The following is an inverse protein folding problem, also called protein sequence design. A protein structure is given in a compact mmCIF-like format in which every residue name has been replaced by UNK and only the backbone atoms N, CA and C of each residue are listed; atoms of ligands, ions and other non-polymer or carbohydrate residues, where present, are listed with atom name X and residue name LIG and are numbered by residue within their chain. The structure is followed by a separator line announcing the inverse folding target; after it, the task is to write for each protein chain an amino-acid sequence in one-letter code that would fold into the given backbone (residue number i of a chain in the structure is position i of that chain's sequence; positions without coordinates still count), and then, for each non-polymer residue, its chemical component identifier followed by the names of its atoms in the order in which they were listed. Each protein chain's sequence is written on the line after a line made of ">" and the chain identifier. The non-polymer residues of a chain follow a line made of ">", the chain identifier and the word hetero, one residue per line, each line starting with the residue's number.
data_IF_454663720041
#
_entry.id   IF_454663720041
#
_cell.length_a   1.000
_cell.length_b   1.000
_cell.length_c   1.000
_cell.angle_alpha   90.00
_cell.angle_beta   90.00
_cell.angle_gamma   90.00
#
_symmetry.space_group_name_H-M   'P 1'
#
loop_
_entity.id
_entity.type
_entity.pdbx_description
1 polymer ?
#
# COMPACT_ATOMS: atom_id res chain seq x y z
N UNK A 1 -20.11 39.40 47.78
CA UNK A 1 -19.42 38.90 47.26
C UNK A 1 -19.38 38.14 46.19
N UNK A 2 -19.13 38.19 44.54
CA UNK A 2 -19.53 37.78 43.52
C UNK A 2 -18.76 36.46 42.82
N UNK A 3 -19.03 35.21 43.22
CA UNK A 3 -18.23 34.11 42.16
C UNK A 3 -18.10 34.26 40.85
N UNK A 4 -17.03 34.35 40.51
CA UNK A 4 -17.04 34.08 38.70
C UNK A 4 -16.60 32.77 38.92
N UNK A 5 -17.41 31.76 38.22
CA UNK A 5 -17.31 30.50 37.86
C UNK A 5 -16.35 30.91 36.29
N UNK A 6 -15.23 30.26 36.46
CA UNK A 6 -14.43 30.00 35.07
C UNK A 6 -14.99 28.79 34.22
N UNK A 7 -15.87 28.91 33.67
CA UNK A 7 -15.81 27.84 32.77
C UNK A 7 -14.74 27.56 31.41
N UNK A 8 -13.42 26.79 31.68
CA UNK A 8 -12.67 25.83 30.98
C UNK A 8 -13.58 25.56 29.82
N UNK A 9 -13.91 25.66 28.60
CA UNK A 9 -13.96 24.48 27.30
C UNK A 9 -12.64 24.02 27.07
N UNK A 10 -12.73 22.69 27.38
CA UNK A 10 -11.73 22.31 26.75
C UNK A 10 -12.17 21.91 25.61
N UNK A 11 -11.87 22.64 24.04
CA UNK A 11 -11.94 22.26 23.16
C UNK A 11 -11.03 20.67 22.62
N UNK A 12 -11.69 19.84 22.86
CA UNK A 12 -11.52 18.60 21.67
C UNK A 12 -11.44 18.77 20.18
N UNK A 13 -9.96 19.23 19.91
CA UNK A 13 -9.60 19.40 18.32
C UNK A 13 -9.63 17.54 17.86
N UNK A 14 -10.58 17.55 17.07
CA UNK A 14 -10.17 16.31 16.03
C UNK A 14 -9.37 16.14 15.70
N UNK A 15 -8.02 15.64 15.97
CA UNK A 15 -7.14 15.38 14.92
C UNK A 15 -7.60 14.19 13.65
N UNK A 16 -8.01 15.22 12.71
CA UNK A 16 -8.35 14.22 11.51
C UNK A 16 -7.08 14.45 10.91
N UNK A 17 -6.30 12.66 11.21
CA UNK A 17 -4.91 12.35 10.09
C UNK A 17 -4.74 12.92 8.83
N UNK A 18 -3.62 13.63 8.53
CA UNK A 18 -3.91 13.99 7.24
C UNK A 18 -3.79 12.84 6.32
N UNK A 19 -4.16 12.81 5.25
CA UNK A 19 -4.80 12.11 4.14
C UNK A 19 -2.87 11.59 3.54
N UNK A 20 -2.11 11.03 3.20
CA UNK A 20 -0.97 10.32 3.53
C UNK A 20 -0.84 9.47 2.48
N UNK A 21 0.50 9.65 1.64
CA UNK A 21 1.50 8.72 0.73
C UNK A 21 2.07 7.93 2.42
N UNK A 22 1.73 6.92 2.96
CA UNK A 22 2.57 6.38 3.68
C UNK A 22 3.89 5.50 3.34
N UNK A 23 3.83 4.85 2.37
CA UNK A 23 5.05 4.17 1.49
C UNK A 23 4.91 4.15 0.33
N UNK A 24 6.57 4.29 -0.26
CA UNK A 24 6.13 4.16 -2.12
C UNK A 24 7.49 3.61 -2.04
N UNK A 25 7.85 2.17 -2.85
CA UNK A 25 8.62 1.78 -3.32
C UNK A 25 9.00 2.12 -4.62
N UNK A 26 9.32 2.65 -5.51
CA UNK A 26 9.17 2.55 -7.22
C UNK A 26 10.74 1.14 -7.43
N UNK A 27 11.68 1.15 -6.48
CA UNK A 27 12.39 -0.26 -7.08
C UNK A 27 13.50 0.49 -8.42
N UNK A 28 13.46 1.70 -8.60
CA UNK A 28 14.43 2.37 -9.43
C UNK A 28 15.79 1.99 -9.23
N UNK A 29 15.89 1.75 -8.07
CA UNK A 29 17.58 1.18 -7.26
C UNK A 29 17.49 0.64 -6.44
N UNK A 30 18.31 0.07 -6.05
CA UNK A 30 18.89 -0.70 -4.67
C UNK A 30 20.04 -0.30 -4.04
N UNK A 31 20.16 0.32 -2.67
CA UNK A 31 21.41 0.28 -2.09
C UNK A 31 21.64 -1.18 -1.23
N UNK A 32 22.41 -1.77 -1.89
CA UNK A 32 23.15 -3.44 -1.34
C UNK A 32 21.47 -4.11 -1.79
N UNK A 33 20.74 -4.31 -0.49
CA UNK A 33 19.42 -4.92 -0.57
C UNK A 33 18.23 -4.12 0.10
N UNK A 34 18.56 -2.74 0.19
CA UNK A 34 17.28 -1.67 0.31
C UNK A 34 16.52 -1.26 -0.63
N UNK A 35 15.30 -0.95 -0.59
CA UNK A 35 14.99 -0.16 -1.40
C UNK A 35 14.08 1.01 -0.40
N UNK A 36 14.46 1.66 -1.22
CA UNK A 36 14.13 3.21 -0.31
C UNK A 36 13.03 3.72 -0.55
N UNK A 37 11.95 4.05 0.40
CA UNK A 37 10.96 4.54 0.49
C UNK A 37 10.84 6.33 0.10
N UNK A 38 10.29 6.47 -1.01
CA UNK A 38 10.39 8.24 -1.67
C UNK A 38 9.12 8.66 -1.13
N UNK A 39 8.41 8.20 0.05
CA UNK A 39 7.26 9.27 0.72
C UNK A 39 8.05 10.22 1.70
N UNK A 40 7.60 10.86 2.38
CA UNK A 40 7.73 11.36 3.49
C UNK A 40 8.42 10.73 4.57
N UNK A 41 7.80 9.33 4.72
CA UNK A 41 8.10 8.74 5.99
C UNK A 41 9.20 7.77 6.62
N UNK A 42 10.06 7.53 5.29
CA UNK A 42 11.39 6.59 4.76
C UNK A 42 10.89 5.24 5.47
N UNK A 43 9.90 4.56 5.18
CA UNK A 43 9.66 3.37 5.54
C UNK A 43 10.28 2.50 4.78
N UNK A 44 11.76 2.62 4.71
CA UNK A 44 13.05 1.71 3.83
C UNK A 44 12.57 0.21 4.13
N UNK A 45 12.59 -0.72 2.62
CA UNK A 45 12.13 -1.86 2.74
C UNK A 45 13.61 -2.73 2.62
N UNK A 46 14.21 -3.96 3.33
CA UNK A 46 15.15 -4.57 3.62
C UNK A 46 14.79 -6.04 3.33
N UNK A 47 15.61 -6.65 1.94
CA UNK A 47 15.32 -7.59 1.13
C UNK A 47 16.38 -8.82 1.97
N UNK A 48 16.20 -10.11 1.93
CA UNK A 48 15.95 -10.80 2.59
C UNK A 48 16.36 -11.67 0.81
N UNK A 49 16.85 -12.96 0.93
CA UNK A 49 16.85 -13.90 -0.53
C UNK A 49 17.94 -12.88 -1.30
N UNK A 50 17.80 -13.47 -2.73
CA UNK A 50 18.33 -12.58 -3.76
C UNK A 50 17.56 -11.54 -5.00
N UNK A 51 17.31 -10.22 -4.46
CA UNK A 51 16.44 -9.13 -4.93
C UNK A 51 17.08 -8.73 -6.10
N UNK A 52 16.67 -8.98 -7.18
CA UNK A 52 17.51 -8.60 -8.64
C UNK A 52 16.07 -7.72 -9.01
N UNK A 53 16.78 -6.78 -9.92
CA UNK A 53 16.07 -5.77 -10.32
C UNK A 53 16.11 -6.25 -11.62
N UNK A 54 14.95 -5.84 -12.72
CA UNK A 54 14.41 -6.09 -14.04
C UNK A 54 13.76 -4.65 -14.67
N UNK A 55 13.60 -5.01 -16.12
CA UNK A 55 12.64 -3.64 -16.68
C UNK A 55 11.25 -3.83 -15.74
N UNK A 56 10.72 -2.66 -15.40
CA UNK A 56 9.67 -2.71 -14.69
C UNK A 56 8.72 -2.05 -15.74
N UNK A 57 7.32 -1.73 -15.52
CA UNK A 57 6.00 -0.73 -15.87
C UNK A 57 6.85 0.84 -16.24
N UNK A 58 7.18 1.62 -14.71
CA UNK A 58 7.86 2.30 -14.71
C UNK A 58 9.83 2.24 -14.72
N UNK A 59 10.52 2.23 -14.96
CA UNK A 59 11.72 2.22 -14.96
C UNK A 59 12.24 0.73 -14.19
N UNK A 60 12.48 0.32 -13.19
CA UNK A 60 12.73 -0.71 -12.49
C UNK A 60 11.96 -1.69 -11.72
N UNK A 61 11.80 -2.69 -12.15
CA UNK A 61 10.87 -3.59 -10.89
C UNK A 61 11.88 -4.41 -10.14
N UNK A 62 11.43 -5.06 -8.69
CA UNK A 62 11.73 -6.34 -8.10
C UNK A 62 11.35 -7.99 -8.68
N UNK A 63 12.33 -8.31 -9.00
CA UNK A 63 12.04 -9.88 -9.58
C UNK A 63 12.26 -10.78 -7.62
N UNK A 64 11.11 -11.23 -7.68
CA UNK A 64 10.48 -12.63 -6.79
C UNK A 64 10.86 -13.90 -6.88
N UNK A 65 11.62 -14.75 -6.61
CA UNK A 65 11.99 -16.31 -6.99
C UNK A 65 11.43 -17.13 -5.96
N UNK A 66 10.15 -16.91 -5.50
CA UNK A 66 9.74 -17.79 -4.22
C UNK A 66 10.29 -17.78 -3.00
N UNK A 67 11.24 -16.98 -2.76
CA UNK A 67 12.53 -17.17 -1.50
C UNK A 67 12.93 -15.75 -1.07
N UNK A 68 12.59 -14.56 -2.05
CA UNK A 68 13.36 -13.31 -1.35
C UNK A 68 11.95 -12.74 -1.16
N UNK A 69 12.03 -12.22 0.08
CA UNK A 69 11.17 -10.84 0.59
C UNK A 69 11.28 -9.96 0.73
N UNK A 70 10.91 -8.73 1.48
CA UNK A 70 10.99 -7.26 1.93
C UNK A 70 10.38 -7.55 3.24
N UNK A 71 11.11 -6.62 4.32
CA UNK A 71 10.33 -6.26 5.55
C UNK A 71 11.03 -4.85 5.68
N UNK A 72 9.99 -4.15 6.02
CA UNK A 72 9.89 -3.08 6.61
C UNK A 72 9.33 -3.21 8.17
N UNK A 73 10.33 -2.17 9.08
CA UNK A 73 10.07 -2.31 10.11
C UNK A 73 8.78 -1.57 10.71
N UNK A 74 8.45 -1.69 11.82
CA UNK A 74 7.21 -1.18 12.13
C UNK A 74 7.13 -0.17 12.42
N UNK A 75 6.58 1.41 11.89
CA UNK A 75 6.49 2.48 12.33
C UNK A 75 4.94 2.92 12.43
N UNK A 76 4.94 4.10 12.86
CA UNK A 76 3.12 4.74 13.18
C UNK A 76 2.64 4.80 11.93
N UNK A 77 2.94 5.32 10.99
CA UNK A 77 2.56 5.71 9.45
C UNK A 77 1.96 4.32 9.29
N UNK A 78 2.48 3.23 9.21
CA UNK A 78 1.67 1.96 9.18
C UNK A 78 0.48 1.45 9.83
N UNK A 79 0.33 1.84 11.14
CA UNK A 79 -0.44 1.81 11.75
C UNK A 79 -2.04 2.03 11.31
N UNK A 80 -2.21 1.89 10.58
CA UNK A 80 -3.65 2.26 9.44
C UNK A 80 -4.86 2.27 10.10
N UNK A 81 -6.05 3.01 10.88
CA UNK A 81 -7.18 2.10 11.12
C UNK A 81 -8.39 2.44 10.27
N UNK A 82 -8.49 3.66 10.00
CA UNK A 82 -9.65 4.30 9.40
C UNK A 82 -9.89 3.82 8.27
N UNK A 83 -8.90 4.09 6.92
CA UNK A 83 -8.91 3.60 5.94
C UNK A 83 -7.59 3.56 5.34
N UNK A 84 -7.68 3.11 3.94
CA UNK A 84 -6.41 2.30 3.00
C UNK A 84 -6.78 2.26 2.22
N UNK A 85 -5.37 2.64 1.26
CA UNK A 85 -5.21 2.06 0.04
C UNK A 85 -4.13 1.08 -0.38
N UNK A 86 -3.71 0.40 -1.22
CA UNK A 86 -2.87 -0.79 -1.61
C UNK A 86 -2.77 -0.44 -2.82
N UNK A 87 -1.84 -0.49 -3.31
CA UNK A 87 -1.82 -0.37 -4.75
C UNK A 87 -0.04 -0.82 -5.34
N UNK A 88 -0.18 -1.56 -6.28
CA UNK A 88 1.27 -2.12 -7.03
C UNK A 88 1.25 -2.32 -8.64
N UNK A 89 2.14 -2.34 -9.18
CA UNK A 89 1.91 -3.13 -10.39
C UNK A 89 3.13 -4.53 -9.77
N UNK A 90 2.23 -5.60 -10.73
CA UNK A 90 2.54 -7.32 -10.30
C UNK A 90 2.88 -7.89 -12.02
N UNK A 91 3.58 -8.58 -11.89
CA UNK A 91 3.26 -10.17 -13.11
C UNK A 91 3.87 -11.30 -11.87
N UNK A 92 2.00 -12.35 -11.83
CA UNK A 92 2.37 -13.46 -11.21
C UNK A 92 2.47 -14.49 -11.58
N UNK A 93 3.62 -15.42 -11.04
CA UNK A 93 4.38 -16.30 -11.46
C UNK A 93 3.69 -17.80 -11.31
N UNK A 94 3.94 -19.28 -11.15
CA UNK A 94 3.46 -20.41 -10.73
C UNK A 94 4.55 -20.15 -9.00
N UNK A 95 3.71 -20.98 -8.23
CA UNK A 95 4.76 -20.66 -6.68
C UNK A 95 3.24 -21.66 -5.89
N UNK A 96 3.47 -21.13 -4.73
CA UNK A 96 2.59 -21.01 -3.70
C UNK A 96 0.94 -20.61 -4.23
N UNK A 97 0.02 -21.36 -3.26
CA UNK A 97 -1.50 -21.29 -4.23
C UNK A 97 -2.16 -19.55 -3.52
N UNK A 98 -1.12 -19.04 -2.14
CA UNK A 98 -1.15 -18.16 -2.12
C UNK A 98 -0.13 -16.92 -1.93
N UNK A 99 -0.24 -15.96 -2.81
CA UNK A 99 1.22 -14.92 -2.54
C UNK A 99 0.96 -13.15 -2.39
N UNK A 100 1.18 -12.94 -1.55
CA UNK A 100 1.12 -11.59 -0.53
C UNK A 100 2.41 -10.81 -1.25
N UNK A 101 1.58 -9.46 -1.93
CA UNK A 101 2.40 -8.47 -2.61
C UNK A 101 2.69 -7.61 -1.66
N UNK A 102 1.48 -7.22 -0.40
CA UNK A 102 2.07 -6.42 0.59
C UNK A 102 1.38 -6.58 1.89
N UNK A 103 1.83 -7.10 2.87
CA UNK A 103 1.38 -7.85 4.02
C UNK A 103 1.39 -7.35 5.70
N UNK A 104 0.71 -6.43 6.30
CA UNK A 104 1.23 -6.35 7.62
C UNK A 104 0.86 -7.40 8.58
N UNK A 105 1.72 -7.95 9.15
CA UNK A 105 1.87 -8.70 10.44
C UNK A 105 2.82 -10.08 9.87
N UNK A 106 2.63 -10.73 10.72
CA UNK A 106 3.74 -12.43 10.72
C UNK A 106 2.82 -13.84 10.26
N UNK A 107 1.48 -13.18 10.88
CA UNK A 107 0.44 -14.82 10.92
C UNK A 107 -0.91 -13.97 11.13
N UNK A 108 -1.98 -14.40 10.69
CA UNK A 108 -3.34 -13.78 10.99
C UNK A 108 -3.70 -13.34 12.22
N UNK A 109 -3.46 -12.41 12.48
CA UNK A 109 -3.64 -11.83 13.86
C UNK A 109 -4.11 -9.92 13.73
N UNK A 110 -4.64 -9.76 14.81
CA UNK A 110 -4.88 -8.79 15.14
C UNK A 110 -4.19 -7.27 14.57
N UNK A 111 -4.67 -6.33 13.32
CA UNK A 111 -4.12 -5.25 12.54
C UNK A 111 -3.51 -5.62 11.34
N UNK A 112 -3.55 -6.65 11.03
CA UNK A 112 -2.85 -7.35 9.79
C UNK A 112 -3.86 -6.73 8.70
N UNK A 113 -3.43 -6.32 7.58
CA UNK A 113 -3.83 -5.83 6.47
C UNK A 113 -2.85 -6.23 5.09
N UNK A 114 -3.73 -7.18 4.04
CA UNK A 114 -2.89 -7.70 2.92
C UNK A 114 -3.40 -7.53 1.99
N UNK A 115 -3.00 -6.90 0.74
CA UNK A 115 -3.28 -7.23 -1.00
C UNK A 115 -2.78 -8.32 -1.28
N UNK A 116 -3.12 -9.63 -1.49
CA UNK A 116 -2.41 -10.62 -2.32
C UNK A 116 -2.19 -10.74 -3.63
N UNK A 117 -1.58 -10.70 -4.40
CA UNK A 117 -1.29 -10.40 -6.06
C UNK A 117 -1.45 -12.33 -6.67
N UNK A 118 -2.05 -13.25 -5.76
CA UNK A 118 -2.32 -14.21 -5.81
C UNK A 118 -3.30 -15.05 -4.52
N UNK A 119 -4.66 -15.27 -4.71
CA UNK A 119 -5.00 -16.26 -3.61
C UNK A 119 -6.00 -16.99 -4.04
N UNK A 120 -5.75 -17.91 -3.90
CA UNK A 120 -6.40 -19.83 -4.52
C UNK A 120 -6.88 -19.37 -5.89
N UNK A 121 -5.92 -18.96 -6.92
CA UNK A 121 -6.70 -18.74 -8.33
C UNK A 121 -7.26 -17.08 -8.45
N UNK A 122 -7.22 -16.37 -7.77
CA UNK A 122 -7.79 -15.09 -7.63
C UNK A 122 -6.97 -13.44 -7.27
N UNK A 123 -7.39 -12.44 -6.79
CA UNK A 123 -6.30 -11.15 -6.46
C UNK A 123 -7.23 -11.39 -4.96
N UNK A 124 -7.23 -10.74 -3.92
CA UNK A 124 -7.79 -10.34 -2.70
C UNK A 124 -6.95 -9.19 -1.67
N UNK A 125 -8.30 -8.17 -1.30
CA UNK A 125 -7.90 -7.28 -0.12
C UNK A 125 -8.23 -7.81 1.33
N UNK A 126 -7.25 -8.50 2.07
CA UNK A 126 -7.68 -9.06 3.19
C UNK A 126 -7.41 -8.04 4.30
N UNK A 127 -8.12 -8.22 5.87
CA UNK A 127 -7.88 -7.41 6.47
C UNK A 127 -8.59 -8.98 8.08
N UNK A 128 -7.60 -8.81 8.97
CA UNK A 128 -8.04 -9.33 10.58
C UNK A 128 -9.01 -8.43 11.30
N UNK A 129 -9.24 -8.07 11.84
CA UNK A 129 -10.33 -7.29 12.96
C UNK A 129 -11.66 -7.02 12.43
N UNK A 130 -12.21 -7.42 11.05
CA UNK A 130 -13.10 -7.15 10.61
C UNK A 130 -14.63 -7.78 10.59
N UNK A 131 -15.67 -7.54 10.67
CA UNK A 131 -16.58 -8.16 10.70
C UNK A 131 -16.27 -9.82 10.06
N UNK A 132 -17.00 -10.55 10.50
CA UNK A 132 -17.00 -11.74 9.78
C UNK A 132 -17.56 -11.52 8.18
N UNK A 133 -17.49 -12.60 7.71
CA UNK A 133 -17.71 -11.90 5.99
C UNK A 133 -16.79 -11.20 4.94
N UNK A 134 -16.23 -9.91 5.63
CA UNK A 134 -15.22 -9.24 5.28
C UNK A 134 -14.10 -9.56 5.01
N UNK A 135 -13.31 -11.07 4.91
CA UNK A 135 -11.95 -11.42 5.18
C UNK A 135 -11.79 -12.15 3.83
N UNK A 136 -12.81 -12.77 3.27
CA UNK A 136 -12.25 -14.23 1.67
C UNK A 136 -13.52 -13.68 1.18
N UNK A 137 -14.57 -13.19 0.78
CA UNK A 137 -15.72 -12.56 -0.07
C UNK A 137 -15.08 -11.56 -1.47
N UNK A 138 -14.22 -10.79 -0.78
CA UNK A 138 -13.91 -9.63 -2.53
C UNK A 138 -12.86 -9.94 -3.32
N UNK A 139 -12.95 -11.35 -4.08
CA UNK A 139 -11.96 -12.19 -4.15
C UNK A 139 -12.01 -11.37 -6.00
N UNK A 140 -11.05 -10.54 -7.03
CA UNK A 140 -10.86 -10.80 -8.15
C UNK A 140 -10.39 -12.08 -8.70
N UNK A 141 -10.71 -11.66 -9.82
CA UNK A 141 -10.01 -12.29 -11.10
C UNK A 141 -8.81 -13.00 -10.98
N UNK A 142 -7.83 -13.80 -11.65
CA UNK A 142 -6.24 -14.60 -11.70
C UNK A 142 -5.84 -13.12 -12.41
N UNK A 143 -4.57 -12.75 -11.89
CA UNK A 143 -3.66 -12.27 -13.13
C UNK A 143 -2.49 -12.83 -13.62
N UNK A 144 -2.67 -14.81 -12.89
CA UNK A 144 -1.51 -15.59 -13.77
C UNK A 144 -1.28 -15.59 -15.11
N UNK A 145 -0.99 -14.49 -15.11
CA UNK A 145 -0.86 -15.11 -17.55
C UNK A 145 0.64 -14.57 -17.26
N UNK A 146 1.36 -14.03 -16.80
CA UNK A 146 2.47 -13.82 -17.40
C UNK A 146 2.23 -12.57 -17.53
N UNK A 147 2.01 -11.56 -17.45
CA UNK A 147 1.69 -9.98 -17.93
C UNK A 147 1.65 -9.01 -16.82
N UNK A 148 2.27 -7.81 -17.27
CA UNK A 148 1.50 -6.83 -15.90
C UNK A 148 0.34 -6.29 -15.72
N UNK A 149 -0.02 -6.36 -14.57
CA UNK A 149 -0.92 -6.05 -13.90
C UNK A 149 -1.25 -4.91 -13.05
N UNK A 150 -1.91 -3.76 -12.97
CA UNK A 150 -1.94 -3.25 -12.06
C UNK A 150 -3.25 -3.12 -11.31
N UNK A 151 -3.08 -3.91 -9.51
CA UNK A 151 -3.62 -4.05 -8.81
C UNK A 151 -3.62 -3.08 -7.57
N UNK A 152 -5.35 -2.41 -7.54
CA UNK A 152 -5.43 -1.47 -6.27
C UNK A 152 -6.42 -2.18 -4.98
N UNK A 153 -6.09 -2.43 -4.08
CA UNK A 153 -7.55 -2.20 -3.08
C UNK A 153 -7.57 -1.01 -2.02
N UNK A 154 -8.86 -0.90 -1.92
CA UNK A 154 -9.11 0.50 -0.92
C UNK A 154 -10.33 -0.42 -0.20
N UNK A 155 -9.87 0.51 1.15
CA UNK A 155 -11.32 0.64 1.88
C UNK A 155 -11.33 1.66 2.86
N UNK A 156 -12.66 2.41 2.49
CA UNK A 156 -13.07 3.64 4.00
C UNK A 156 -13.63 3.65 4.79
N UNK A 157 -13.58 2.41 5.48
CA UNK A 157 -14.02 1.95 6.64
C UNK A 157 -15.78 1.63 6.64
N UNK A 158 -16.43 1.44 5.52
CA UNK A 158 -17.48 0.94 4.96
C UNK A 158 -17.69 -0.31 3.94
N UNK A 159 -16.68 -0.12 3.07
CA UNK A 159 -16.51 -0.49 1.72
C UNK A 159 -15.34 -0.75 0.82
N UNK A 160 -14.98 -2.15 0.81
CA UNK A 160 -13.27 -2.97 0.10
C UNK A 160 -14.20 -2.64 -0.88
N UNK A 161 -12.80 -2.15 -1.92
CA UNK A 161 -12.54 -2.21 -3.43
C UNK A 161 -11.82 -2.94 -3.78
N UNK A 162 -12.14 -3.73 -4.82
CA UNK A 162 -10.60 -3.85 -5.96
C UNK A 162 -11.14 -3.75 -6.99
N UNK A 163 -9.16 -3.06 -6.96
CA UNK A 163 -9.43 -2.85 -8.93
C UNK A 163 -8.35 -3.83 -9.82
N UNK A 164 -8.82 -4.19 -10.64
CA UNK A 164 -7.21 -4.65 -11.90
C UNK A 164 -7.34 -3.83 -12.86
N UNK A 165 -6.57 -3.17 -13.41
CA UNK A 165 -6.29 -2.67 -14.23
C UNK A 165 -7.24 -1.17 -14.59
N UNK A 166 -7.09 -0.71 -13.29
CA UNK A 166 -8.39 0.40 -13.44
C UNK A 166 -10.00 -0.29 -13.22
N UNK A 167 -9.85 -1.29 -13.31
CA UNK A 167 -11.06 -1.86 -13.74
C UNK A 167 -11.83 -2.41 -11.92
N UNK A 168 -12.95 -2.07 -11.83
CA UNK A 168 -13.43 -2.61 -10.33
C UNK A 168 -13.95 -4.06 -10.55
N UNK A 169 -13.26 -5.06 -10.11
CA UNK A 169 -13.60 -6.29 -9.91
C UNK A 169 -14.35 -7.09 -8.77
N UNK A 170 -14.16 -6.65 -7.77
CA UNK A 170 -14.80 -6.54 -6.31
C UNK A 170 -15.35 -5.30 -5.74
N UNK A 171 -16.19 -5.65 -4.81
CA UNK A 171 -17.32 -4.41 -4.35
C UNK A 171 -17.69 -5.33 -3.38
N UNK A 172 -17.46 -4.89 -1.67
CA UNK A 172 -17.52 -6.03 -0.68
C UNK A 172 -17.97 -4.58 0.73
N UNK A 173 -19.42 -4.46 1.21
CA UNK A 173 -19.82 -3.81 2.06
C UNK A 173 -18.84 -4.51 3.67
N UNK A 174 -18.13 -3.50 4.00
CA UNK A 174 -17.22 -4.34 5.06
C UNK A 174 -16.86 -2.81 6.19
N UNK A 175 -18.30 -2.63 7.07
CA UNK A 175 -17.87 -1.50 8.06
C UNK A 175 -16.93 -1.92 9.43
N UNK A 176 -16.16 -1.31 9.72
CA UNK A 176 -15.25 -1.51 10.80
C UNK A 176 -14.17 -0.32 11.01
N UNK A 177 -13.51 -1.03 12.28
CA UNK A 177 -11.90 0.21 12.38
C UNK A 177 -10.99 -1.23 12.30
N UNK A 178 -9.89 -0.99 12.14
CA UNK A 178 -8.72 -1.70 12.04
C UNK A 178 -8.24 -1.82 13.45
N UNK A 179 -7.27 -2.30 13.97
CA UNK A 179 -6.53 -1.80 14.91
C UNK A 179 -5.39 -1.48 14.89
N UNK A 180 -4.25 -0.75 15.57
CA UNK A 180 -2.77 -1.37 15.05
C UNK A 180 -2.10 -2.21 15.62
N UNK A 181 -1.16 -2.92 15.26
CA UNK A 181 -0.25 -3.64 15.91
C UNK A 181 1.36 -3.29 15.58
N UNK A 182 2.49 -3.70 16.74
CA UNK A 182 3.61 -3.51 16.34
C UNK A 182 4.64 -4.73 15.15
N UNK A 183 4.02 -5.23 14.19
CA UNK A 183 4.36 -5.97 14.04
C UNK A 183 5.12 -4.89 12.22
N UNK A 184 6.49 -5.79 11.76
CA UNK A 184 6.81 -5.56 10.39
C UNK A 184 5.53 -5.32 8.95
N UNK A 185 5.46 -4.75 7.91
CA UNK A 185 5.42 -4.48 7.02
C UNK A 185 6.14 -5.74 6.39
N UNK A 186 5.54 -6.91 4.95
CA UNK A 186 5.99 -7.45 4.56
C UNK A 186 6.06 -6.90 2.77
N UNK A 187 7.29 -7.68 2.12
CA UNK A 187 7.07 -6.99 0.50
C UNK A 187 7.15 -8.43 -0.15
N UNK A 188 6.06 -9.38 -0.92
CA UNK A 188 5.92 -10.40 -1.21
C UNK A 188 6.22 -12.00 -0.51
N UNK A 189 5.68 -11.39 0.64
CA UNK A 189 5.48 -12.56 1.65
C UNK A 189 4.60 -12.63 2.81
N UNK A 190 4.35 -13.39 3.35
CA UNK A 190 3.88 -13.58 4.90
C UNK A 190 5.09 -13.86 5.80
N UNK A 191 5.62 -12.46 6.61
CA UNK A 191 6.20 -12.80 8.09
C UNK A 191 7.63 -13.22 7.43
N UNK A 192 7.94 -13.15 6.22
CA UNK A 192 9.01 -13.30 5.47
C UNK A 192 9.53 -15.01 5.79
N UNK A 193 8.38 -15.89 5.54
CA UNK A 193 8.52 -17.40 6.06
C UNK A 193 7.21 -18.02 5.15
N UNK A 194 6.47 -17.43 4.68
CA UNK A 194 5.26 -17.72 3.73
C UNK A 194 4.65 -17.01 2.87
N UNK A 195 3.76 -17.64 1.67
CA UNK A 195 2.98 -16.70 1.20
C UNK A 195 4.17 -16.07 0.18
N UNK A 196 5.18 -16.43 -0.34
CA UNK A 196 6.24 -16.52 -1.34
C UNK A 196 5.57 -15.81 -2.62
N UNK A 197 6.03 -14.64 -3.03
CA UNK A 197 5.71 -14.62 -4.37
C UNK A 197 6.93 -14.97 -5.57
N UNK A 198 6.47 -15.41 -6.44
CA UNK A 198 6.96 -15.75 -7.39
C UNK A 198 6.81 -14.72 -8.74
N UNK A 199 7.05 -13.46 -9.43
CA UNK A 199 7.32 -12.59 -10.14
C UNK A 199 7.60 -11.60 -10.51
N UNK A 200 7.61 -10.25 -10.14
CA UNK A 200 7.94 -9.01 -10.17
C UNK A 200 6.66 -8.03 -9.68
N UNK A 201 7.26 -7.14 -8.49
CA UNK A 201 6.69 -5.94 -8.15
C UNK A 201 7.48 -5.10 -8.65
N UNK A 202 6.35 -3.65 -9.07
CA UNK A 202 6.40 -1.92 -9.62
C UNK A 202 5.48 -1.63 -8.74
N UNK A 203 6.07 -0.23 -8.08
CA UNK A 203 5.58 1.15 -7.88
C UNK A 203 4.72 0.56 -7.03
N UNK A 204 5.21 -0.40 -5.58
CA UNK A 204 4.25 -0.40 -4.48
C UNK A 204 3.96 0.92 -3.70
N UNK A 205 2.61 1.51 -3.25
CA UNK A 205 2.08 2.34 -2.62
C UNK A 205 1.08 1.88 -1.57
N UNK A 206 1.42 2.41 -0.13
CA UNK A 206 0.24 2.23 0.27
C UNK A 206 -0.38 3.99 1.22
N UNK A 207 -1.31 3.88 1.02
CA UNK A 207 -2.06 5.32 1.62
C UNK A 207 -2.51 5.13 3.10
N UNK A 208 -2.67 6.13 4.12
CA UNK A 208 -3.41 5.85 4.96
C UNK A 208 -4.92 6.62 4.83
N UNK A 209 -5.65 6.24 3.02
CA UNK A 209 -6.98 6.90 3.10
C UNK A 209 -7.10 5.69 1.73
N UNK A 210 -8.49 6.09 1.58
CA UNK A 210 -9.07 5.41 0.38
C UNK A 210 -8.55 5.99 -0.85
N UNK A 211 -8.18 6.25 -1.57
CA UNK A 211 -8.14 6.21 -3.08
C UNK A 211 -9.38 6.51 -3.92
N UNK A 212 -9.44 7.71 -4.57
CA UNK A 212 -11.03 7.47 -5.50
C UNK A 212 -10.32 6.67 -6.97
N UNK A 213 -11.46 6.37 -7.51
CA UNK A 213 -10.93 5.68 -8.90
C UNK A 213 -10.41 6.61 -9.52
N UNK A 214 -10.48 7.68 -9.67
CA UNK A 214 -10.15 8.80 -10.70
C UNK A 214 -8.47 8.69 -10.18
N UNK A 215 -7.96 9.03 -9.19
CA UNK A 215 -6.52 9.08 -8.27
C UNK A 215 -5.82 7.66 -8.85
N UNK A 216 -6.67 6.48 -8.46
CA UNK A 216 -5.59 5.02 -8.79
C UNK A 216 -5.46 5.40 -10.35
N UNK A 217 -6.64 5.57 -10.98
CA UNK A 217 -6.53 5.63 -12.41
C UNK A 217 -5.21 6.76 -13.04
N UNK A 218 -4.70 7.67 -11.73
CA UNK A 218 -3.78 8.33 -12.16
C UNK A 218 -2.02 7.73 -11.71
N UNK A 219 -2.80 7.28 -10.79
CA UNK A 219 -1.42 6.18 -10.33
C UNK A 219 -0.96 5.34 -11.41
N UNK A 220 -1.54 4.81 -11.58
CA UNK A 220 -1.74 3.89 -12.68
C UNK A 220 -0.91 4.11 -13.90
N UNK A 221 -1.13 5.58 -14.48
CA UNK A 221 -0.55 6.41 -15.66
C UNK A 221 0.63 6.41 -15.50
N UNK A 222 0.65 7.13 -14.24
CA UNK A 222 2.20 7.94 -13.82
C UNK A 222 2.68 7.70 -12.63
N UNK A 223 4.12 7.80 -12.66
CA UNK A 223 4.71 7.20 -11.30
C UNK A 223 4.29 8.60 -10.41
N UNK A 224 4.66 8.52 -9.32
CA UNK A 224 3.77 9.83 -8.46
C UNK A 224 5.40 10.61 -8.15
N UNK A 225 6.64 10.43 -8.96
CA UNK A 225 7.48 11.59 -8.47
C UNK A 225 7.62 11.92 -9.49
N UNK A 226 7.04 12.06 -10.75
CA UNK A 226 7.15 12.59 -11.91
C UNK A 226 6.11 13.44 -11.83
N UNK A 227 4.84 13.58 -10.97
CA UNK A 227 3.98 14.87 -10.29
C UNK A 227 4.63 15.65 -9.76
N UNK A 228 4.97 15.17 -8.61
CA UNK A 228 5.72 15.83 -8.19
C UNK A 228 6.96 17.22 -8.28
N UNK A 229 7.75 16.55 -9.60
CA UNK A 229 8.50 17.28 -10.10
C UNK A 229 7.51 18.24 -11.25
N UNK A 230 6.55 18.17 -11.22
CA UNK A 230 5.94 18.64 -12.31
C UNK A 230 5.47 20.04 -11.84
N UNK A 231 5.01 19.73 -10.34
CA UNK A 231 4.59 20.79 -9.59
C UNK A 231 5.31 21.68 -8.73
N UNK A 232 6.90 20.96 -8.56
CA UNK A 232 8.12 21.90 -8.13
C UNK A 232 8.26 22.74 -9.06
N UNK A 233 8.78 22.50 -10.84
CA UNK A 233 8.94 23.13 -11.62
C UNK A 233 7.97 24.31 -12.32
N UNK A 234 6.81 24.32 -11.64
CA UNK A 234 6.00 25.26 -12.03
C UNK A 234 5.73 26.55 -10.70
N UNK A 235 5.92 25.64 -9.42
CA UNK A 235 6.03 26.96 -8.45
C UNK A 235 7.15 27.50 -8.76
N UNK A 236 8.24 27.48 -9.20
CA UNK A 236 10.38 27.70 -9.18
C UNK A 236 9.99 28.51 -10.30
N UNK A 237 9.03 28.29 -11.59
CA UNK A 237 8.91 29.45 -12.56
C UNK A 237 8.56 30.25 -12.40
N UNK A 238 6.62 29.97 -11.82
CA UNK A 238 6.17 31.07 -11.37
C UNK A 238 7.16 32.02 -9.98
N UNK A 239 7.51 31.74 -9.26
CA UNK A 239 8.19 32.69 -8.40
C UNK A 239 9.63 33.17 -8.90
N UNK A 240 10.07 32.59 -10.07
CA UNK A 240 11.32 33.35 -10.87
C UNK A 240 10.49 34.50 -11.83
N UNK A 241 9.24 34.40 -12.66
CA UNK A 241 8.35 35.10 -13.15
C UNK A 241 7.64 36.52 -12.77
N UNK A 242 7.48 36.72 -10.82
CA UNK A 242 6.89 37.46 -9.72
C UNK A 242 8.25 38.10 -9.56
N UNK A 243 9.61 37.79 -9.65
CA UNK A 243 10.80 38.22 -9.23
C UNK A 243 11.14 39.36 -10.20
N UNK A 244 10.68 39.07 -11.54
CA UNK A 244 11.17 40.08 -12.58
C UNK A 244 9.91 41.52 -12.80
#
# INVERSE_FOLDING_TARGET
>A
MFSLIFLILIGVTAVCDAQELVLHLSFDELNGKVAKDISEFGNDATFKGNPKLIEGVFGKALEFDGKTSGQIPDHASLDIVEAITIEFWAIVGGGEAIQSGVEKGTAWISGLYNLAALYNGGTILQFFDLPDGCNDENIGPSIQDGEWHFLAGTWDGDDILLYIDGKLEADMPCKGELKPNNDPLFIGARGGSGRFLTGALDEIKVYNYALTKDELLKDMAEPVSLRVDAQEKLTTVWARLKAN
#
